data_IF_631213223303
#
_entry.id   IF_631213223303
#
_cell.length_a   1.000
_cell.length_b   1.000
_cell.length_c   1.000
_cell.angle_alpha   90.00
_cell.angle_beta   90.00
_cell.angle_gamma   90.00
#
_symmetry.space_group_name_H-M   'P 1'
#
loop_
_entity.id
_entity.type
_entity.pdbx_description
1 polymer ?
#
# COMPACT_ATOMS: atom_id res chain seq x y z
N UNK A 1 5.50 15.29 64.16
CA UNK A 1 4.05 13.71 64.47
C UNK A 1 3.80 13.14 63.73
N UNK A 2 4.18 11.45 64.11
CA UNK A 2 3.71 10.29 63.50
C UNK A 2 2.10 9.96 62.63
N UNK A 3 2.31 9.59 61.83
CA UNK A 3 1.75 8.33 61.66
C UNK A 3 1.63 7.78 60.13
N UNK A 4 2.29 6.46 59.82
CA UNK A 4 2.47 5.52 59.06
C UNK A 4 0.92 4.33 59.14
N UNK A 5 0.62 4.40 58.29
CA UNK A 5 -0.43 2.64 58.44
C UNK A 5 -0.22 2.11 56.94
N UNK A 6 0.59 1.07 57.28
CA UNK A 6 0.74 0.21 56.55
C UNK A 6 -0.61 -1.34 56.36
N UNK A 7 -1.40 -1.42 55.46
CA UNK A 7 -1.96 -2.50 55.37
C UNK A 7 -1.51 -3.52 54.34
N UNK A 8 -1.19 -5.08 54.67
CA UNK A 8 -0.68 -5.98 54.02
C UNK A 8 -1.78 -6.88 53.46
N UNK A 9 -1.23 -7.56 52.55
CA UNK A 9 -1.81 -9.23 51.99
C UNK A 9 -3.17 -9.29 51.89
N UNK A 10 -3.48 -10.39 50.70
CA UNK A 10 -3.36 -11.79 50.64
C UNK A 10 -3.15 -12.04 49.08
N UNK A 11 -2.69 -13.06 49.16
CA UNK A 11 -2.83 -13.72 47.85
C UNK A 11 -3.97 -15.16 47.95
N UNK A 12 -4.10 -15.58 47.14
CA UNK A 12 -4.34 -16.91 46.73
C UNK A 12 -4.82 -17.77 45.42
N UNK A 13 -3.88 -18.59 45.79
CA UNK A 13 -3.49 -19.71 45.02
C UNK A 13 -5.00 -20.52 44.34
N UNK A 14 -5.05 -20.72 43.46
CA UNK A 14 -6.12 -21.92 42.99
C UNK A 14 -5.58 -22.87 41.52
N UNK A 15 -4.90 -23.66 42.03
CA UNK A 15 -4.14 -24.69 40.79
C UNK A 15 -5.34 -25.70 40.72
N UNK A 16 -6.12 -26.06 39.62
CA UNK A 16 -6.34 -27.56 39.22
C UNK A 16 -5.99 -28.01 38.25
N UNK A 17 -5.55 -28.93 38.21
CA UNK A 17 -5.01 -30.11 37.01
C UNK A 17 -6.62 -31.24 36.91
N UNK A 18 -6.63 -31.40 35.80
CA UNK A 18 -7.44 -32.74 35.54
C UNK A 18 -6.75 -33.32 33.93
N UNK A 19 -5.83 -34.34 34.28
CA UNK A 19 -5.43 -34.82 33.62
C UNK A 19 -6.52 -35.77 32.83
N UNK A 20 -6.85 -36.34 31.55
CA UNK A 20 -7.77 -37.45 30.37
C UNK A 20 -6.44 -38.25 29.78
N UNK A 21 -5.91 -38.97 30.04
CA UNK A 21 -5.35 -40.35 29.40
C UNK A 21 -6.27 -41.03 28.30
N UNK A 22 -6.64 -41.37 27.11
CA UNK A 22 -6.92 -42.32 26.19
C UNK A 22 -6.25 -42.42 24.78
N UNK A 23 -5.92 -43.42 25.87
CA UNK A 23 -4.90 -44.14 24.51
C UNK A 23 -5.81 -45.51 23.87
N UNK A 24 -5.36 -45.78 22.47
CA UNK A 24 -5.99 -46.76 21.41
C UNK A 24 -5.81 -46.87 19.88
N UNK A 25 -4.66 -47.46 19.99
CA UNK A 25 -3.96 -48.56 19.16
C UNK A 25 -4.47 -48.94 18.08
N UNK A 26 -3.38 -48.76 16.75
CA UNK A 26 -2.79 -49.70 15.62
C UNK A 26 -4.00 -50.78 15.05
N UNK A 27 -3.43 -50.99 13.92
CA UNK A 27 -3.54 -51.75 12.72
C UNK A 27 -4.71 -51.53 11.86
N UNK A 28 -4.09 -52.21 10.27
CA UNK A 28 -2.96 -52.98 10.03
C UNK A 28 -3.73 -52.95 8.20
N UNK A 29 -2.40 -53.11 7.88
CA UNK A 29 -2.37 -53.03 6.23
C UNK A 29 -3.45 -54.24 5.76
N UNK A 30 -3.61 -53.91 4.44
CA UNK A 30 -3.29 -54.84 3.09
C UNK A 30 -3.66 -54.71 1.84
N UNK A 31 -2.73 -54.44 0.84
CA UNK A 31 -2.78 -54.54 -0.79
C UNK A 31 -3.80 -55.78 -0.58
N UNK A 32 -3.58 -55.46 -2.36
CA UNK A 32 -4.12 -56.71 -3.82
C UNK A 32 -5.41 -56.00 -4.48
N UNK A 33 -4.66 -55.41 -5.45
CA UNK A 33 -4.62 -56.32 -6.54
C UNK A 33 -5.57 -56.39 -8.11
N UNK A 34 -5.20 -56.61 -8.83
CA UNK A 34 -5.91 -57.37 -10.41
C UNK A 34 -7.01 -56.23 -10.59
N UNK A 35 -6.80 -56.51 -12.18
CA UNK A 35 -6.65 -56.69 -13.62
C UNK A 35 -6.70 -56.08 -14.47
N UNK A 36 -5.84 -56.43 -15.36
CA UNK A 36 -5.50 -56.19 -16.80
C UNK A 36 -7.27 -56.58 -17.46
N UNK A 37 -7.75 -56.10 -18.44
CA UNK A 37 -8.10 -56.25 -19.53
C UNK A 37 -7.42 -55.96 -21.03
N UNK A 38 -7.05 -56.79 -21.69
CA UNK A 38 -6.23 -56.67 -23.35
C UNK A 38 -7.47 -56.85 -24.23
N UNK A 39 -7.52 -56.18 -24.80
CA UNK A 39 -8.20 -56.52 -26.42
C UNK A 39 -7.72 -55.97 -27.42
N UNK A 40 -6.79 -56.68 -28.40
CA UNK A 40 -6.38 -55.53 -29.68
C UNK A 40 -7.11 -56.11 -30.56
N UNK A 41 -6.55 -55.19 -31.61
CA UNK A 41 -6.68 -55.53 -33.53
C UNK A 41 -7.34 -54.14 -34.01
N UNK A 42 -7.16 -53.43 -35.09
CA UNK A 42 -6.53 -54.18 -36.42
C UNK A 42 -6.10 -53.22 -36.88
N UNK A 43 -4.79 -53.26 -37.79
CA UNK A 43 -4.50 -52.22 -38.73
C UNK A 43 -5.35 -52.04 -40.17
N UNK A 44 -4.92 -50.62 -40.55
CA UNK A 44 -4.86 -50.49 -42.00
C UNK A 44 -4.57 -49.04 -42.23
N UNK A 45 -3.48 -48.94 -43.18
CA UNK A 45 -2.80 -48.04 -43.67
C UNK A 45 -3.12 -47.79 -44.49
N UNK A 46 -3.19 -45.97 -44.64
CA UNK A 46 -3.37 -45.43 -46.07
C UNK A 46 -2.81 -44.28 -46.00
N UNK A 47 -1.84 -43.98 -47.19
CA UNK A 47 -1.16 -42.87 -47.89
C UNK A 47 -1.72 -41.72 -47.96
N UNK A 48 -0.53 -40.38 -47.90
CA UNK A 48 -0.54 -39.59 -48.27
C UNK A 48 -1.81 -38.23 -48.22
N UNK A 49 -1.67 -36.76 -47.62
CA UNK A 49 -0.97 -35.94 -48.61
C UNK A 49 -0.63 -34.96 -47.92
N UNK A 50 0.72 -34.20 -48.33
CA UNK A 50 0.92 -32.62 -47.45
C UNK A 50 0.54 -31.29 -47.93
N UNK A 51 -0.65 -31.14 -47.11
CA UNK A 51 -0.52 -29.39 -47.48
C UNK A 51 -0.16 -28.99 -46.03
N UNK A 52 0.89 -28.03 -45.94
CA UNK A 52 1.02 -27.14 -44.99
C UNK A 52 0.07 -26.24 -45.03
N UNK A 53 -0.81 -26.01 -44.11
CA UNK A 53 -1.49 -24.61 -44.03
C UNK A 53 -0.81 -23.97 -42.67
N UNK A 54 -0.32 -23.40 -42.95
CA UNK A 54 -0.19 -22.17 -41.53
C UNK A 54 -0.95 -21.84 -41.37
N UNK A 55 -1.09 -21.81 -40.20
CA UNK A 55 -2.10 -21.60 -39.24
C UNK A 55 -1.75 -20.75 -38.09
N UNK A 56 -1.39 -19.39 -38.61
CA UNK A 56 -1.05 -18.30 -37.40
C UNK A 56 -2.08 -18.51 -37.31
N UNK A 57 -1.87 -18.82 -35.67
CA UNK A 57 -3.41 -18.80 -34.38
C UNK A 57 -3.17 -17.36 -34.07
N UNK A 58 -3.71 -16.19 -34.66
CA UNK A 58 -3.76 -14.94 -33.90
C UNK A 58 -4.50 -15.02 -32.76
N UNK A 59 -3.45 -15.13 -31.51
CA UNK A 59 -4.50 -14.93 -30.34
C UNK A 59 -4.73 -13.74 -30.28
N UNK A 60 -5.84 -13.12 -30.40
CA UNK A 60 -7.12 -12.71 -29.41
C UNK A 60 -7.10 -12.67 -28.36
N UNK A 61 -6.53 -11.86 -27.73
CA UNK A 61 -6.28 -11.59 -26.64
C UNK A 61 -8.09 -11.88 -26.33
N UNK A 62 -8.66 -12.28 -25.56
CA UNK A 62 -10.46 -12.22 -25.17
C UNK A 62 -10.53 -11.35 -24.21
N UNK A 63 -10.96 -10.22 -24.56
CA UNK A 63 -11.29 -8.84 -23.79
C UNK A 63 -12.66 -9.28 -22.47
N UNK A 64 -12.00 -9.34 -21.25
CA UNK A 64 -12.99 -9.68 -20.35
C UNK A 64 -14.23 -9.26 -20.16
N UNK A 65 -15.49 -9.82 -19.81
CA UNK A 65 -16.77 -9.91 -19.85
C UNK A 65 -17.22 -8.45 -18.78
N UNK A 66 -17.70 -7.41 -19.90
CA UNK A 66 -17.97 -6.31 -18.67
C UNK A 66 -18.97 -6.21 -17.82
N UNK A 67 -18.83 -6.25 -16.45
CA UNK A 67 -19.93 -6.12 -15.22
C UNK A 67 -20.11 -4.50 -14.28
N UNK A 68 -19.68 -3.96 -15.74
CA UNK A 68 -19.88 -2.17 -15.23
C UNK A 68 -19.48 -2.31 -13.69
N UNK A 69 -18.56 -2.51 -13.10
CA UNK A 69 -17.45 -2.72 -12.10
C UNK A 69 -16.31 -2.22 -12.59
N UNK A 70 -15.64 -1.08 -11.79
CA UNK A 70 -14.10 -0.97 -11.51
C UNK A 70 -13.42 -1.55 -10.58
N UNK A 71 -12.53 -2.18 -9.99
CA UNK A 71 -12.32 -2.59 -8.88
C UNK A 71 -10.48 -2.27 -8.87
N UNK A 72 -9.92 -1.45 -7.64
CA UNK A 72 -8.84 -1.02 -7.43
C UNK A 72 -8.58 -1.32 -5.63
N UNK A 73 -7.40 -1.41 -5.66
CA UNK A 73 -6.59 -2.02 -4.40
C UNK A 73 -5.30 -1.41 -4.51
N UNK A 74 -5.08 -0.57 -3.33
CA UNK A 74 -3.54 -0.59 -2.75
C UNK A 74 -3.49 0.79 -1.69
N UNK A 75 -2.67 1.29 -2.05
CA UNK A 75 -2.26 2.36 -1.40
C UNK A 75 -3.19 3.25 -1.03
N UNK A 76 -3.10 3.14 0.78
CA UNK A 76 -3.79 4.16 1.15
C UNK A 76 -3.98 5.82 1.67
N UNK A 77 -2.50 6.26 0.80
CA UNK A 77 -2.32 7.76 0.36
C UNK A 77 -3.08 7.98 -0.61
N UNK A 78 -3.59 7.47 -1.32
CA UNK A 78 -4.13 7.66 -2.60
C UNK A 78 -5.59 7.55 -2.14
N UNK A 79 -5.90 7.37 -1.21
CA UNK A 79 -7.49 7.22 -0.62
C UNK A 79 -8.66 8.51 -1.57
N UNK A 80 -8.07 9.59 -0.98
CA UNK A 80 -8.80 10.95 -1.13
C UNK A 80 -8.22 11.42 -2.87
N UNK A 81 -7.55 11.19 -3.46
CA UNK A 81 -8.10 11.01 -4.67
C UNK A 81 -8.44 10.46 -5.47
N UNK A 82 -8.58 9.00 -5.21
CA UNK A 82 -8.98 8.27 -6.30
C UNK A 82 -10.41 7.92 -5.73
N UNK A 83 -10.86 8.21 -4.22
CA UNK A 83 -12.26 8.09 -3.99
C UNK A 83 -12.73 9.27 -4.71
N UNK A 84 -12.17 10.77 -4.74
CA UNK A 84 -12.83 11.59 -5.75
C UNK A 84 -12.83 11.22 -7.78
N UNK A 85 -12.05 10.95 -7.97
CA UNK A 85 -12.27 10.68 -9.08
C UNK A 85 -13.62 9.03 -9.36
N UNK A 86 -13.33 7.92 -8.20
CA UNK A 86 -14.53 7.22 -8.27
C UNK A 86 -15.67 7.48 -8.33
N UNK A 87 -15.50 8.83 -7.83
CA UNK A 87 -17.17 9.30 -7.61
C UNK A 87 -17.39 10.16 -8.94
N UNK A 88 -16.87 10.96 -8.88
CA UNK A 88 -16.88 11.83 -10.13
C UNK A 88 -17.51 11.07 -11.62
N UNK A 89 -16.51 9.54 -11.65
CA UNK A 89 -16.94 8.75 -12.52
C UNK A 89 -17.79 8.07 -12.33
N UNK A 90 -18.49 7.40 -11.44
CA UNK A 90 -20.14 6.76 -11.30
C UNK A 90 -20.66 8.12 -11.68
N UNK A 91 -20.56 9.48 -10.90
CA UNK A 91 -21.50 10.66 -10.95
C UNK A 91 -21.61 10.61 -12.99
N UNK A 92 -21.25 10.46 -13.74
CA UNK A 92 -20.97 10.59 -15.26
C UNK A 92 -21.28 8.91 -15.93
N UNK A 93 -21.59 8.01 -15.56
CA UNK A 93 -21.63 6.74 -15.79
C UNK A 93 -22.72 5.64 -15.19
N UNK A 94 -24.10 5.93 -15.47
CA UNK A 94 -25.00 5.17 -14.91
C UNK A 94 -24.71 3.94 -14.71
N UNK A 95 -24.88 2.94 -13.77
CA UNK A 95 -25.02 1.65 -13.53
C UNK A 95 -23.63 1.44 -13.25
N UNK A 96 -22.30 2.01 -13.36
CA UNK A 96 -21.21 1.75 -13.20
C UNK A 96 -20.95 1.73 -11.61
N UNK A 97 -20.51 1.02 -11.03
CA UNK A 97 -19.68 0.72 -9.60
C UNK A 97 -18.20 0.90 -9.81
N UNK A 98 -17.82 1.68 -8.64
CA UNK A 98 -16.26 1.98 -8.32
C UNK A 98 -16.09 1.38 -7.04
N UNK A 99 -15.00 0.57 -6.78
CA UNK A 99 -14.50 0.18 -5.41
C UNK A 99 -13.00 0.62 -5.31
N UNK A 100 -12.79 0.80 -4.21
CA UNK A 100 -11.47 1.01 -3.66
C UNK A 100 -11.13 0.25 -2.40
N UNK A 101 -10.11 -0.64 -1.95
CA UNK A 101 -9.80 -1.43 -0.84
C UNK A 101 -8.21 -1.10 -0.69
N UNK A 102 -8.26 -0.32 0.51
CA UNK A 102 -6.77 0.38 0.71
C UNK A 102 -6.17 -0.63 1.46
N UNK A 103 -5.48 -1.59 0.78
CA UNK A 103 -4.55 -2.16 1.30
C UNK A 103 -3.13 -2.00 1.65
N UNK A 104 -2.53 -0.85 1.30
CA UNK A 104 -1.20 -0.65 0.69
C UNK A 104 -0.63 -0.92 -0.31
N UNK A 105 0.33 -0.32 -1.03
CA UNK A 105 1.40 -0.18 -2.12
C UNK A 105 1.40 -1.89 -3.04
N UNK A 106 2.36 -2.32 -1.88
CA UNK A 106 2.75 -3.69 -2.10
C UNK A 106 1.19 -4.72 -2.30
N UNK A 107 0.52 -4.08 -1.82
CA UNK A 107 -0.60 -5.33 -1.80
C UNK A 107 -1.24 -5.09 -2.99
N UNK A 108 -1.78 -3.96 -3.35
CA UNK A 108 -1.69 -3.30 -4.43
C UNK A 108 -1.55 -4.00 -5.81
N UNK A 109 -0.03 -4.08 -5.65
CA UNK A 109 0.35 -4.39 -6.90
C UNK A 109 0.61 -5.66 -6.73
N UNK A 110 0.60 -6.52 -5.78
CA UNK A 110 0.27 -7.57 -5.81
C UNK A 110 -1.21 -8.01 -6.24
N UNK A 111 -2.14 -7.58 -6.07
CA UNK A 111 -3.35 -7.63 -6.25
C UNK A 111 -3.59 -8.07 -7.67
N UNK A 112 -2.73 -7.08 -8.68
CA UNK A 112 -2.72 -6.56 -9.90
C UNK A 112 -2.08 -8.03 -10.55
N UNK A 113 -1.00 -8.11 -10.01
CA UNK A 113 0.01 -9.13 -10.44
C UNK A 113 -0.95 -10.63 -10.51
N UNK A 114 -1.47 -10.92 -9.70
CA UNK A 114 -2.43 -12.13 -9.29
C UNK A 114 -4.02 -12.29 -10.20
N UNK A 115 -4.52 -10.92 -10.90
CA UNK A 115 -5.84 -10.53 -11.55
C UNK A 115 -6.97 -10.61 -10.33
N UNK A 116 -6.86 -9.88 -9.61
CA UNK A 116 -7.86 -9.96 -8.08
C UNK A 116 -7.93 -8.59 -8.10
N UNK A 117 -7.43 -7.38 -8.78
CA UNK A 117 -8.44 -5.76 -9.00
C UNK A 117 -8.04 -6.04 -10.82
N UNK A 118 -8.34 -4.67 -10.93
CA UNK A 118 -8.04 -4.11 -12.05
C UNK A 118 -7.39 -3.40 -12.44
N UNK A 119 -6.89 -2.41 -11.29
CA UNK A 119 -5.89 -1.37 -11.26
C UNK A 119 -5.32 -1.73 -9.86
N UNK A 120 -4.24 -1.45 -9.87
CA UNK A 120 -3.84 -1.55 -8.45
C UNK A 120 -3.07 -0.17 -8.32
N UNK A 121 -3.45 0.53 -7.05
CA UNK A 121 -2.32 1.84 -6.64
C UNK A 121 -1.50 1.74 -5.73
N UNK A 122 0.06 3.09 -6.21
CA UNK A 122 1.09 2.61 -5.41
C UNK A 122 1.64 4.26 -5.50
N UNK A 123 1.70 4.32 -4.25
CA UNK A 123 2.16 5.67 -3.85
C UNK A 123 4.18 5.37 -3.66
N UNK A 124 4.89 4.72 -4.58
CA UNK A 124 5.83 4.71 -5.13
C UNK A 124 5.78 4.11 -7.29
N UNK A 125 6.99 4.44 -7.38
CA UNK A 125 7.43 3.71 -8.60
C UNK A 125 7.56 1.74 -8.24
N UNK A 126 6.70 1.49 -9.24
CA UNK A 126 7.58 -0.20 -9.15
C UNK A 126 8.81 -0.53 -9.23
N UNK A 127 8.91 -1.71 -8.56
CA UNK A 127 10.10 -2.52 -8.87
C UNK A 127 11.20 -3.25 -9.96
N UNK A 128 11.99 -2.92 -10.15
CA UNK A 128 12.52 -4.01 -11.22
C UNK A 128 11.98 -5.52 -10.59
N UNK A 129 12.04 -6.11 -9.93
CA UNK A 129 11.37 -7.38 -10.14
C UNK A 129 9.72 -7.26 -10.08
N UNK A 130 8.98 -6.23 -9.86
CA UNK A 130 7.73 -6.14 -10.47
C UNK A 130 7.36 -5.81 -11.80
N UNK A 131 8.70 -4.61 -12.30
CA UNK A 131 8.28 -5.08 -14.05
C UNK A 131 8.63 -5.89 -14.70
N UNK A 132 9.88 -6.64 -13.84
CA UNK A 132 10.06 -8.13 -14.88
C UNK A 132 9.20 -9.04 -14.58
N UNK A 133 7.80 -8.74 -13.88
CA UNK A 133 6.24 -9.66 -13.60
C UNK A 133 5.69 -9.30 -14.96
N UNK A 134 5.78 -8.71 -15.56
CA UNK A 134 5.05 -7.65 -16.53
C UNK A 134 3.94 -6.92 -16.42
N UNK A 135 4.23 -6.11 -14.88
CA UNK A 135 3.43 -5.31 -14.41
C UNK A 135 3.79 -3.92 -15.41
N UNK A 136 2.92 -2.41 -15.25
CA UNK A 136 2.95 -1.31 -15.98
C UNK A 136 2.33 -0.36 -14.74
N UNK A 137 3.32 1.10 -14.90
CA UNK A 137 3.16 1.31 -14.33
C UNK A 137 2.55 3.52 -14.75
N UNK A 138 1.76 4.00 -14.30
CA UNK A 138 1.20 5.23 -15.07
C UNK A 138 1.38 6.60 -14.56
N UNK A 139 1.63 6.90 -14.48
CA UNK A 139 1.86 8.38 -13.27
C UNK A 139 0.49 8.98 -13.46
N UNK A 140 -0.59 9.05 -12.22
CA UNK A 140 -1.36 9.77 -12.22
C UNK A 140 -0.88 11.31 -11.54
N UNK A 141 -0.02 11.18 -10.72
CA UNK A 141 -0.07 12.73 -9.70
C UNK A 141 1.30 12.28 -9.43
N UNK A 142 1.74 13.50 -8.27
CA UNK A 142 2.75 13.60 -7.74
C UNK A 142 2.01 14.25 -6.42
N UNK A 143 2.77 13.82 -5.12
CA UNK A 143 2.29 13.90 -4.19
C UNK A 143 3.46 13.97 -3.06
N UNK A 144 3.47 14.90 -2.00
CA UNK A 144 4.63 15.30 -0.72
C UNK A 144 4.49 13.91 -0.26
N UNK A 145 5.45 13.72 0.88
CA UNK A 145 5.40 13.44 2.08
C UNK A 145 5.73 13.98 2.76
N UNK A 146 4.43 14.50 3.79
CA UNK A 146 4.71 15.43 4.72
C UNK A 146 5.30 14.95 5.90
N UNK A 147 6.18 15.78 6.67
CA UNK A 147 6.50 15.22 8.17
C UNK A 147 5.74 15.44 8.70
N UNK A 148 5.30 15.64 9.56
CA UNK A 148 3.73 15.32 10.99
C UNK A 148 4.13 15.43 12.13
N UNK A 149 3.87 16.15 12.57
CA UNK A 149 4.13 16.50 14.37
C UNK A 149 2.55 16.44 15.00
N UNK A 150 2.39 16.49 16.65
CA UNK A 150 1.36 16.90 17.30
C UNK A 150 1.65 18.76 17.14
N UNK A 151 0.10 19.48 17.01
CA UNK A 151 0.14 21.09 17.08
C UNK A 151 0.88 21.45 18.49
N UNK A 152 0.71 20.71 19.51
CA UNK A 152 1.63 21.62 20.74
C UNK A 152 3.49 21.32 20.19
N UNK A 153 3.89 20.36 19.47
CA UNK A 153 5.45 20.48 19.17
C UNK A 153 5.58 21.66 18.67
N UNK A 154 6.90 22.55 19.16
CA UNK A 154 7.66 23.88 19.01
C UNK A 154 8.28 23.91 17.65
N UNK A 155 8.47 22.29 17.34
CA UNK A 155 9.50 22.69 15.90
C UNK A 155 8.60 22.65 14.60
N UNK A 156 9.31 23.57 13.85
CA UNK A 156 8.82 23.49 12.92
C UNK A 156 9.44 23.96 11.13
N UNK A 157 10.81 23.16 11.57
CA UNK A 157 11.80 23.09 10.16
C UNK A 157 12.40 21.87 10.33
N UNK A 158 12.86 21.32 9.78
CA UNK A 158 13.66 20.36 10.40
C UNK A 158 14.70 19.65 8.45
N UNK A 159 15.93 19.93 8.45
CA UNK A 159 16.63 19.57 7.04
C UNK A 159 16.34 18.26 6.62
N UNK A 160 16.65 17.63 5.44
CA UNK A 160 16.41 15.80 5.27
C UNK A 160 17.45 14.90 5.98
N UNK A 161 18.64 15.43 6.95
CA UNK A 161 19.62 14.96 7.28
C UNK A 161 19.05 15.04 8.43
N UNK A 162 18.61 16.01 9.22
CA UNK A 162 18.17 16.31 10.96
C UNK A 162 17.29 15.09 10.57
N UNK A 163 16.26 14.73 9.71
CA UNK A 163 14.95 13.80 10.13
C UNK A 163 15.78 12.54 9.60
N UNK A 164 16.69 12.30 8.74
CA UNK A 164 17.47 11.03 8.86
C UNK A 164 17.83 10.58 10.13
N UNK A 165 18.69 11.49 10.93
CA UNK A 165 19.33 11.09 11.85
C UNK A 165 18.43 10.90 13.48
N UNK A 166 17.09 11.45 13.34
CA UNK A 166 15.80 11.22 14.14
C UNK A 166 15.40 9.78 13.57
N UNK A 167 14.90 9.49 12.47
CA UNK A 167 14.19 7.79 12.50
C UNK A 167 15.74 6.88 12.65
N UNK A 168 16.52 7.16 12.41
CA UNK A 168 17.82 6.28 12.45
C UNK A 168 18.34 6.28 14.38
N UNK A 169 17.74 6.87 14.83
CA UNK A 169 17.63 7.06 16.75
C UNK A 169 18.96 7.71 16.88
N UNK A 170 19.90 8.27 15.90
CA UNK A 170 20.85 9.22 16.34
C UNK A 170 20.83 10.68 17.13
N UNK A 171 19.38 10.87 17.10
CA UNK A 171 19.13 12.25 17.61
C UNK A 171 17.54 11.66 18.28
N UNK A 172 17.50 11.65 19.81
CA UNK A 172 16.45 10.65 19.88
C UNK A 172 15.71 11.85 21.05
N UNK A 173 15.93 13.13 21.20
CA UNK A 173 14.87 13.80 22.11
C UNK A 173 14.89 15.36 21.51
N UNK A 174 13.97 15.82 21.81
CA UNK A 174 13.13 17.19 20.76
C UNK A 174 13.83 18.41 20.89
N UNK A 175 15.22 18.48 22.58
CA UNK A 175 15.77 19.71 22.59
C UNK A 175 16.42 19.75 21.53
N UNK A 176 17.17 18.70 21.27
CA UNK A 176 18.22 18.84 20.30
C UNK A 176 18.05 18.86 18.70
N UNK A 177 16.36 19.52 18.40
CA UNK A 177 16.06 19.69 17.31
C UNK A 177 15.31 21.32 17.81
N UNK A 178 15.58 21.98 19.04
CA UNK A 178 14.73 23.29 19.00
C UNK A 178 13.35 22.78 19.88
N UNK A 179 12.69 21.84 20.07
CA UNK A 179 11.88 21.59 20.54
C UNK A 179 12.19 21.61 22.36
N UNK A 180 11.24 20.89 23.11
CA UNK A 180 11.24 20.42 24.41
C UNK A 180 12.04 19.47 24.99
N UNK A 181 12.52 19.24 25.98
CA UNK A 181 12.94 18.23 26.69
C UNK A 181 12.30 16.70 26.99
N UNK A 182 11.75 16.34 25.58
CA UNK A 182 11.13 14.85 25.68
C UNK A 182 11.71 14.25 24.62
N UNK A 183 11.54 12.68 24.81
CA UNK A 183 12.20 11.78 23.94
C UNK A 183 11.22 11.93 22.57
N UNK A 184 11.42 11.68 21.32
CA UNK A 184 11.34 11.57 19.98
C UNK A 184 10.31 10.23 20.12
N UNK A 185 9.01 10.01 19.84
CA UNK A 185 8.59 8.83 19.54
C UNK A 185 8.53 8.86 18.12
N UNK A 186 8.72 7.87 17.41
CA UNK A 186 8.96 7.67 15.80
C UNK A 186 7.77 6.45 15.45
N UNK A 187 6.91 7.18 14.86
CA UNK A 187 5.75 6.68 14.08
C UNK A 187 5.94 6.36 12.82
N UNK A 188 5.86 4.84 12.09
CA UNK A 188 6.20 4.71 10.69
C UNK A 188 4.94 3.70 10.12
N UNK A 189 4.95 3.39 8.77
CA UNK A 189 4.13 2.70 8.17
C UNK A 189 5.03 1.27 7.90
N UNK A 190 3.78 0.32 8.27
CA UNK A 190 4.34 -1.02 7.65
C UNK A 190 5.03 -1.02 7.10
N UNK A 191 6.11 -2.81 6.52
CA UNK A 191 6.99 -3.46 5.27
C UNK A 191 5.92 -3.23 3.90
N UNK A 192 6.18 -2.81 2.81
CA UNK A 192 5.32 -2.75 1.54
C UNK A 192 4.33 -1.67 1.35
N UNK A 193 4.82 -0.52 2.60
CA UNK A 193 3.76 0.59 2.49
C UNK A 193 4.75 1.64 1.17
N UNK A 194 4.52 2.19 0.26
CA UNK A 194 4.40 3.21 -0.85
C UNK A 194 5.14 4.37 -0.37
N UNK A 195 4.58 4.55 0.85
CA UNK A 195 4.95 5.88 1.73
C UNK A 195 6.03 6.01 2.61
N UNK A 196 6.17 4.52 2.81
CA UNK A 196 7.86 4.24 4.03
C UNK A 196 8.51 4.16 2.99
N UNK A 197 8.53 3.82 1.64
CA UNK A 197 9.16 3.08 0.64
C UNK A 197 9.91 4.63 0.02
N UNK A 198 8.92 5.37 0.01
CA UNK A 198 9.32 6.76 -0.72
C UNK A 198 9.76 7.86 0.12
N UNK A 199 9.65 7.61 1.33
CA UNK A 199 10.23 8.27 2.82
C UNK A 199 11.76 8.20 2.78
N UNK A 200 12.21 6.18 2.99
CA UNK A 200 13.21 5.88 3.62
C UNK A 200 14.27 5.92 2.05
N UNK A 201 13.94 5.99 0.89
CA UNK A 201 14.92 6.09 -0.16
C UNK A 201 15.52 7.36 -0.39
N UNK A 202 14.10 8.65 0.01
CA UNK A 202 14.92 10.09 0.11
C UNK A 202 15.52 10.61 0.84
N UNK A 203 15.15 9.97 2.06
CA UNK A 203 16.47 9.94 3.38
C UNK A 203 17.22 9.27 3.05
N UNK A 204 17.78 8.50 2.74
CA UNK A 204 18.50 7.42 2.83
C UNK A 204 18.81 6.56 3.74
N UNK A 205 17.69 6.06 4.29
CA UNK A 205 17.18 5.52 5.82
C UNK A 205 16.54 3.92 5.06
N UNK A 206 16.52 3.60 4.79
CA UNK A 206 16.08 2.01 4.20
C UNK A 206 16.85 1.27 5.41
N UNK A 207 15.65 0.39 5.38
CA UNK A 207 15.47 -0.83 6.48
C UNK A 207 16.11 -0.48 7.53
N UNK A 208 16.49 0.87 7.96
CA UNK A 208 17.51 1.79 9.50
C UNK A 208 16.62 2.21 9.99
N UNK A 209 15.36 2.52 9.86
CA UNK A 209 14.58 3.03 11.11
C UNK A 209 13.95 2.38 11.58
N UNK A 210 14.02 3.42 12.91
CA UNK A 210 13.91 2.70 14.57
C UNK A 210 12.02 2.83 14.98
N UNK A 211 11.22 2.24 14.20
CA UNK A 211 9.91 2.50 14.42
C UNK A 211 9.44 2.60 15.56
N UNK A 212 9.01 3.44 16.94
CA UNK A 212 8.27 2.92 17.53
C UNK A 212 6.84 2.03 17.62
N UNK A 213 6.25 2.23 16.46
CA UNK A 213 5.02 1.77 16.41
C UNK A 213 4.84 2.00 14.11
N UNK A 214 4.61 0.76 14.02
CA UNK A 214 4.74 0.53 12.45
C UNK A 214 2.78 0.27 12.03
N UNK A 215 2.12 1.27 11.47
CA UNK A 215 0.68 1.36 11.47
C UNK A 215 0.51 1.03 9.44
N UNK A 216 -0.62 1.09 9.69
CA UNK A 216 -0.62 0.26 8.71
C UNK A 216 -1.92 0.98 7.37
N UNK A 217 -2.37 2.41 7.76
CA UNK A 217 -2.66 2.99 6.87
C UNK A 217 -2.51 4.70 6.87
N UNK A 218 -2.54 5.37 6.64
CA UNK A 218 -1.78 6.79 6.47
C UNK A 218 -2.93 7.76 7.18
N UNK A 219 -3.98 7.32 7.50
CA UNK A 219 -5.60 7.61 8.54
C UNK A 219 -4.68 7.23 9.68
N UNK A 220 -3.65 5.98 10.26
CA UNK A 220 -3.52 5.91 11.13
C UNK A 220 -2.46 6.33 11.75
N UNK A 221 -1.63 6.68 11.18
CA UNK A 221 -0.39 8.23 11.51
C UNK A 221 -0.88 8.75 11.86
N UNK A 222 -1.61 9.67 11.03
CA UNK A 222 -1.96 11.18 11.36
C UNK A 222 -3.15 10.83 13.01
N UNK A 223 -3.49 10.08 13.03
CA UNK A 223 -4.34 9.97 14.09
C UNK A 223 -3.14 9.82 15.27
N UNK A 224 -2.64 8.88 15.43
CA UNK A 224 -1.28 8.92 16.63
C UNK A 224 -0.61 9.85 16.82
N UNK A 225 0.02 10.53 15.41
CA UNK A 225 0.85 11.57 15.88
C UNK A 225 -0.16 12.38 16.50
N UNK A 226 -1.04 12.96 15.84
CA UNK A 226 -2.67 13.94 16.50
C UNK A 226 -3.01 13.71 18.29
N UNK A 227 -2.89 12.34 18.94
CA UNK A 227 -2.53 12.16 20.15
C UNK A 227 -1.84 12.05 21.08
N UNK A 228 -0.40 12.19 20.74
CA UNK A 228 0.98 12.26 21.32
C UNK A 228 1.69 13.37 20.60
N UNK A 229 1.88 14.34 21.53
CA UNK A 229 2.35 15.83 21.58
C UNK A 229 4.33 15.23 21.47
N UNK A 230 5.02 14.19 21.54
CA UNK A 230 6.33 13.67 21.36
C UNK A 230 6.35 12.95 20.03
N UNK A 231 5.00 12.57 19.48
CA UNK A 231 5.22 11.71 18.34
C UNK A 231 5.88 12.94 16.98
N UNK A 232 6.43 12.20 15.92
CA UNK A 232 7.07 12.60 14.55
C UNK A 232 6.27 11.42 13.83
N UNK A 233 6.18 11.59 12.79
CA UNK A 233 5.45 10.59 11.33
C UNK A 233 5.70 11.55 10.70
N UNK A 234 5.24 10.75 9.05
CA UNK A 234 5.13 10.91 7.62
C UNK A 234 3.73 10.74 7.33
N UNK A 235 3.17 11.49 6.35
CA UNK A 235 1.89 11.49 5.68
C UNK A 235 1.78 11.79 4.47
N UNK A 236 1.07 11.08 3.58
CA UNK A 236 0.43 11.85 2.04
C UNK A 236 0.28 13.32 2.51
N UNK A 237 0.50 14.28 2.01
CA UNK A 237 0.12 15.65 2.09
C UNK A 237 -1.10 16.41 1.60
N UNK A 238 -1.80 15.48 0.79
CA UNK A 238 -3.46 15.07 0.33
C UNK A 238 -4.09 14.61 1.85
N UNK A 239 -3.51 13.60 2.36
CA UNK A 239 -4.08 13.61 3.41
C UNK A 239 -3.89 14.40 4.95
N UNK A 240 -2.97 15.34 4.60
CA UNK A 240 -3.11 15.97 6.39
C UNK A 240 -4.02 16.84 6.13
N UNK A 241 -4.38 17.17 7.59
CA UNK A 241 -5.52 17.72 8.22
C UNK A 241 -5.30 18.68 9.46
N UNK A 242 -5.78 19.63 9.90
CA UNK A 242 -5.22 20.32 11.08
C UNK A 242 -5.59 19.50 12.84
N UNK A 243 -5.72 18.71 12.08
CA UNK A 243 -5.10 17.79 13.49
C UNK A 243 -3.91 17.31 13.76
N UNK A 244 -2.92 17.64 12.63
CA UNK A 244 -1.52 17.24 12.76
C UNK A 244 -0.71 18.92 12.48
N UNK A 245 0.32 18.74 12.70
CA UNK A 245 1.16 19.87 12.04
C UNK A 245 2.36 19.60 11.02
N UNK A 246 2.06 19.94 9.48
CA UNK A 246 3.16 19.67 8.67
C UNK A 246 4.31 20.74 8.99
N UNK A 247 5.58 20.12 9.00
CA UNK A 247 7.02 20.64 9.78
C UNK A 247 7.44 21.14 8.16
N UNK A 248 8.23 22.16 8.03
CA UNK A 248 8.74 22.63 6.75
C UNK A 248 9.99 21.58 6.65
N UNK A 249 10.39 21.29 5.22
CA UNK A 249 11.90 20.56 4.92
C UNK A 249 13.06 21.22 4.72
N UNK A 250 14.05 21.98 5.22
CA UNK A 250 15.19 22.88 4.57
C UNK A 250 14.28 24.47 4.59
N UNK A 251 13.52 25.10 5.52
CA UNK A 251 12.76 25.47 5.08
C UNK A 251 11.49 25.98 3.86
N UNK A 252 11.16 24.71 3.62
CA UNK A 252 10.28 24.68 2.19
C UNK A 252 8.89 23.69 3.07
N UNK A 253 7.94 24.70 3.14
CA UNK A 253 6.64 24.08 3.81
C UNK A 253 6.28 23.46 2.76
N UNK A 254 5.33 22.46 2.87
CA UNK A 254 5.13 20.86 2.03
C UNK A 254 3.74 21.52 1.64
N UNK A 255 3.87 22.01 0.58
CA UNK A 255 2.28 22.78 -0.45
C UNK A 255 2.19 22.07 -1.48
N UNK A 256 1.12 22.16 -2.39
CA UNK A 256 0.62 21.24 -3.44
C UNK A 256 1.30 22.35 -4.69
N UNK A 257 1.83 23.84 -4.89
CA UNK A 257 3.01 24.43 -5.13
C UNK A 257 4.19 24.12 -5.01
N UNK A 258 4.66 23.99 -3.72
CA UNK A 258 6.31 23.63 -3.43
C UNK A 258 6.32 22.03 -4.11
N UNK A 259 5.38 21.29 -3.65
CA UNK A 259 5.33 19.82 -4.67
C UNK A 259 5.24 19.85 -6.21
N UNK A 260 4.49 20.78 -6.99
CA UNK A 260 4.58 20.71 -8.33
C UNK A 260 5.91 21.57 -9.01
N UNK A 261 6.25 22.33 -8.42
CA UNK A 261 7.91 23.53 -8.43
C UNK A 261 9.15 22.43 -8.23
N UNK A 262 8.88 21.49 -7.59
CA UNK A 262 9.79 20.53 -6.67
C UNK A 262 10.52 21.22 -5.85
N UNK A 263 10.65 22.14 -5.14
CA UNK A 263 11.53 22.66 -3.84
C UNK A 263 10.77 21.76 -2.99
N UNK A 264 9.97 21.25 -2.79
CA UNK A 264 9.85 19.92 -1.46
C UNK A 264 10.21 19.16 -2.14
N UNK A 265 10.93 18.58 -1.30
CA UNK A 265 12.66 17.57 -1.75
C UNK A 265 11.42 16.03 -1.52
N UNK A 266 11.22 15.91 -0.36
CA UNK A 266 10.59 14.64 0.24
C UNK A 266 9.05 14.48 -0.98
N UNK A 267 8.97 14.24 -2.01
CA UNK A 267 7.87 13.77 -2.98
C UNK A 267 8.11 12.86 -3.75
N UNK A 268 7.08 12.20 -3.83
CA UNK A 268 6.63 11.00 -4.49
C UNK A 268 5.77 10.86 -5.47
N UNK A 269 5.61 10.08 -6.62
CA UNK A 269 4.41 9.57 -7.57
C UNK A 269 3.04 9.04 -7.46
N UNK A 270 1.78 9.08 -7.42
CA UNK A 270 1.12 8.58 -7.42
C UNK A 270 0.93 7.51 -8.44
N UNK A 271 0.88 6.26 -8.54
CA UNK A 271 0.98 5.42 -10.02
C UNK A 271 -0.32 4.53 -9.96
N UNK A 272 -0.90 4.35 -11.08
CA UNK A 272 -1.57 3.42 -11.50
C UNK A 272 -0.97 2.25 -12.05
N UNK A 273 -1.21 0.70 -11.46
CA UNK A 273 -0.37 -0.39 -11.81
C UNK A 273 -1.44 -1.35 -13.00
N UNK A 274 -0.99 -1.67 -14.26
CA UNK A 274 -1.84 -2.55 -14.84
C UNK A 274 -1.35 -3.78 -15.14
N UNK A 275 -1.35 -5.10 -15.67
CA UNK A 275 -0.74 -5.95 -16.13
C UNK A 275 -0.37 -5.88 -17.86
N UNK A 276 1.15 -5.78 -18.08
CA UNK A 276 1.14 -6.12 -19.76
C UNK A 276 0.45 -7.63 -20.23
N UNK A 277 -0.52 -7.74 -21.47
CA UNK A 277 -1.15 -8.89 -22.08
C UNK A 277 -2.32 -8.98 -21.13
N UNK A 278 -2.68 -8.56 -20.45
CA UNK A 278 -4.23 -8.58 -19.55
C UNK A 278 -4.76 -7.26 -19.84
N UNK A 279 -5.99 -6.99 -21.06
CA UNK A 279 -6.75 -6.57 -21.11
C UNK A 279 -7.78 -5.96 -19.89
N UNK A 280 -8.52 -4.94 -19.79
CA UNK A 280 -8.98 -4.52 -19.03
C UNK A 280 -10.46 -4.89 -19.28
N UNK A 281 -11.17 -4.89 -18.56
CA UNK A 281 -12.46 -4.74 -18.58
C UNK A 281 -12.95 -3.15 -19.56
N UNK A 282 -14.48 -3.40 -20.13
CA UNK A 282 -14.35 -2.23 -20.79
C UNK A 282 -14.43 -0.69 -19.82
N UNK A 283 -15.65 -1.35 -19.14
CA UNK A 283 -15.78 -0.02 -17.93
C UNK A 283 -14.48 0.28 -17.44
N UNK A 284 -13.47 -0.73 -16.43
CA UNK A 284 -12.62 -0.27 -16.42
C UNK A 284 -11.21 0.23 -17.11
N UNK A 285 -11.20 0.31 -18.21
CA UNK A 285 -10.14 0.77 -19.27
C UNK A 285 -10.80 2.15 -19.57
N UNK A 286 -12.63 2.49 -19.34
CA UNK A 286 -12.92 3.62 -19.50
C UNK A 286 -13.10 4.62 -18.53
N UNK A 287 -12.75 4.12 -17.30
CA UNK A 287 -12.18 4.33 -16.22
C UNK A 287 -10.41 5.12 -16.07
N UNK A 288 -9.61 3.83 -16.31
CA UNK A 288 -8.36 4.25 -16.55
C UNK A 288 -8.33 5.44 -17.66
N UNK A 289 -8.78 5.52 -19.03
CA UNK A 289 -8.64 6.36 -19.66
C UNK A 289 -9.08 8.30 -18.88
N UNK A 290 -10.24 7.90 -18.68
CA UNK A 290 -10.76 8.85 -17.89
C UNK A 290 -9.42 9.70 -16.79
N UNK A 291 -8.84 8.85 -15.74
CA UNK A 291 -8.26 9.59 -14.58
C UNK A 291 -7.12 9.87 -15.23
N UNK A 292 -6.72 9.17 -16.37
CA UNK A 292 -5.33 9.70 -17.47
C UNK A 292 -5.21 10.95 -18.13
N UNK A 293 -7.14 11.28 -18.30
CA UNK A 293 -7.11 12.71 -19.12
C UNK A 293 -7.01 13.96 -18.27
N UNK A 294 -6.71 14.91 -18.88
CA UNK A 294 -7.08 16.35 -18.49
C UNK A 294 -8.11 16.47 -17.73
N UNK A 295 -9.18 15.81 -17.96
CA UNK A 295 -10.12 15.95 -17.36
C UNK A 295 -10.22 15.49 -15.87
N UNK A 296 -9.54 14.97 -15.42
CA UNK A 296 -9.25 14.48 -14.10
C UNK A 296 -8.29 15.36 -13.37
N UNK A 297 -7.34 16.52 -14.20
CA UNK A 297 -6.77 17.22 -13.24
C UNK A 297 -7.27 18.32 -12.45
N UNK A 298 -8.48 18.42 -12.36
CA UNK A 298 -8.62 19.55 -11.44
C UNK A 298 -9.24 19.35 -10.54
N UNK A 299 -9.78 17.23 -10.65
CA UNK A 299 -10.52 16.73 -9.22
C UNK A 299 -9.42 16.15 -8.46
N UNK A 300 -7.97 15.87 -9.28
CA UNK A 300 -6.66 15.56 -8.58
C UNK A 300 -6.30 16.41 -7.38
N UNK A 301 -6.08 18.23 -8.84
CA UNK A 301 -6.05 18.88 -7.34
C UNK A 301 -6.84 19.56 -6.51
N UNK A 302 -8.02 19.66 -6.19
CA UNK A 302 -8.85 19.47 -4.99
C UNK A 302 -8.90 18.67 -4.35
N UNK A 303 -8.15 17.33 -4.37
CA UNK A 303 -7.92 16.15 -3.74
C UNK A 303 -6.60 16.59 -2.98
N UNK A 304 -5.97 17.33 -2.82
CA UNK A 304 -4.50 18.32 -2.82
C UNK A 304 -3.38 16.78 -3.55
N UNK A 305 -3.29 17.14 -4.51
CA UNK A 305 -2.49 16.03 -5.17
C UNK A 305 -1.84 16.89 -6.75
N UNK A 306 -0.67 16.54 -6.80
CA UNK A 306 -0.37 17.39 -8.17
C UNK A 306 -0.47 16.58 -9.43
N UNK A 307 -1.77 16.61 -10.31
CA UNK A 307 -1.71 16.26 -11.64
C UNK A 307 -0.60 16.29 -12.21
N UNK A 308 -0.02 15.09 -13.03
CA UNK A 308 0.49 14.49 -13.80
C UNK A 308 0.88 15.22 -14.90
N UNK A 309 0.04 15.59 -16.12
CA UNK A 309 -0.74 15.57 -16.66
C UNK A 309 -0.98 17.14 -17.42
#
# INVERSE_FOLDING_TARGET
MKRKLSILVLAAVGAAMLAGCGAGTANGSTAADNAANESTTDVATDKADASATDSSENVTAEVPEDNGTVSTDGSTSMEKVIGALGESFMAQNDGVTFTYNPTGSGSGITAVAEGRCDIGLSSRNLKDDEVAQGLKQTVLAYDGIAIIVNPENEVSDLDVETIAKIYTGEITNWKDVGGKDAEIVLIGREAGSGTRDGFESITGTEDKCLYRQELTSTGDVITTVAQNPDAIGYASLASVKDTVKAVSVGGVVPTEETVKDASYVIQRPFVLVTKEGTELTPTAQKFFDYVTSADAAEIIAKAGAVAAN
#
